data_IF_301934863330
#
_entry.id   IF_301934863330
#
_cell.length_a   1.000
_cell.length_b   1.000
_cell.length_c   1.000
_cell.angle_alpha   90.00
_cell.angle_beta   90.00
_cell.angle_gamma   90.00
#
_symmetry.space_group_name_H-M   'P 1'
#
loop_
_entity.id
_entity.type
_entity.pdbx_description
1 polymer ?
#
# COMPACT_ATOMS: atom_id res chain seq x y z
N UNK A 1 5.84 38.84 24.60
CA UNK A 1 6.70 37.56 23.59
C UNK A 1 7.62 37.82 22.13
N UNK A 2 9.11 37.86 22.13
CA UNK A 2 9.55 38.16 20.71
C UNK A 2 8.96 36.79 20.08
N UNK A 3 8.23 36.84 19.22
CA UNK A 3 7.92 35.33 18.24
C UNK A 3 9.52 35.72 17.35
N UNK A 4 10.37 34.72 17.42
CA UNK A 4 11.57 34.51 16.74
C UNK A 4 11.41 33.75 15.60
N UNK A 5 10.72 34.87 14.64
CA UNK A 5 10.49 34.06 13.58
C UNK A 5 11.36 33.42 12.82
N UNK A 6 11.47 32.66 12.25
CA UNK A 6 12.42 31.63 11.09
C UNK A 6 12.01 32.31 9.89
N UNK A 7 13.79 32.69 9.57
CA UNK A 7 14.26 33.60 8.47
C UNK A 7 13.77 32.72 6.88
N UNK A 8 13.75 31.13 7.10
CA UNK A 8 13.93 30.30 6.66
C UNK A 8 11.91 29.58 5.89
N UNK A 9 12.09 28.94 5.33
CA UNK A 9 10.70 28.33 4.92
C UNK A 9 10.76 26.85 5.50
N UNK A 10 11.86 26.47 6.14
CA UNK A 10 11.62 25.03 6.51
C UNK A 10 11.37 24.77 7.81
N UNK A 11 10.80 23.20 7.91
CA UNK A 11 10.33 22.74 9.11
C UNK A 11 11.68 21.89 10.07
N UNK A 12 12.27 22.99 10.92
CA UNK A 12 12.93 22.52 12.12
C UNK A 12 11.77 21.47 13.04
N UNK A 13 12.57 20.07 13.09
CA UNK A 13 11.74 18.98 14.06
C UNK A 13 12.28 18.82 15.20
N UNK A 14 11.29 18.76 16.13
CA UNK A 14 11.73 18.70 17.26
C UNK A 14 12.21 17.65 18.23
N UNK A 15 13.38 17.31 18.42
CA UNK A 15 13.56 15.80 19.19
C UNK A 15 12.52 15.20 19.42
N UNK A 16 12.78 13.74 18.53
CA UNK A 16 11.28 12.83 18.70
C UNK A 16 11.87 11.88 19.11
N UNK A 17 11.16 11.00 19.84
CA UNK A 17 11.52 9.11 20.07
C UNK A 17 11.64 8.34 19.08
N UNK A 18 10.70 8.58 18.22
CA UNK A 18 9.76 7.69 16.71
C UNK A 18 10.99 6.88 16.10
N UNK A 19 12.48 7.56 15.71
CA UNK A 19 13.22 6.42 14.97
C UNK A 19 13.48 5.56 15.82
N UNK A 20 14.21 5.91 17.23
CA UNK A 20 14.68 5.12 18.10
C UNK A 20 13.64 3.88 18.53
N UNK A 21 12.58 4.16 18.55
CA UNK A 21 11.41 3.13 18.56
C UNK A 21 10.85 2.38 17.67
N UNK A 22 10.88 2.63 16.24
CA UNK A 22 10.67 2.35 15.39
C UNK A 22 11.94 1.18 14.85
N UNK A 23 13.06 1.85 15.26
CA UNK A 23 14.62 1.24 14.78
C UNK A 23 14.60 -0.40 15.85
N UNK A 24 14.15 -0.30 17.00
CA UNK A 24 13.83 -1.40 18.01
C UNK A 24 12.75 -2.21 17.79
N UNK A 25 11.45 -1.48 17.22
CA UNK A 25 10.70 -2.43 17.02
C UNK A 25 10.83 -3.54 15.52
N UNK A 26 11.38 -2.74 14.66
CA UNK A 26 11.37 -3.53 13.63
C UNK A 26 13.10 -4.60 14.11
N UNK A 27 14.00 -4.29 14.94
CA UNK A 27 14.80 -5.08 15.58
C UNK A 27 14.27 -6.59 16.00
N UNK A 28 13.54 -6.14 17.17
CA UNK A 28 12.55 -7.22 17.63
C UNK A 28 11.89 -8.21 16.81
N UNK A 29 10.96 -7.37 15.44
CA UNK A 29 10.14 -8.18 14.63
C UNK A 29 11.42 -8.88 13.63
N UNK A 30 12.28 -8.34 13.49
CA UNK A 30 13.39 -9.53 12.48
C UNK A 30 13.72 -10.56 13.35
N UNK A 31 14.04 -10.31 14.45
CA UNK A 31 14.82 -11.15 15.42
C UNK A 31 13.33 -12.46 15.42
N UNK A 32 12.49 -12.35 16.33
CA UNK A 32 11.15 -12.56 16.36
C UNK A 32 10.98 -13.83 15.13
N UNK A 33 10.85 -13.14 13.84
CA UNK A 33 11.05 -13.34 12.88
C UNK A 33 12.49 -14.98 12.61
N UNK A 34 12.87 -14.82 12.87
CA UNK A 34 13.99 -15.60 13.09
C UNK A 34 13.81 -16.89 13.96
N UNK A 35 13.12 -16.80 14.98
CA UNK A 35 13.14 -17.65 16.02
C UNK A 35 11.74 -18.54 15.71
N UNK A 36 11.14 -17.70 15.42
CA UNK A 36 9.68 -18.24 14.46
C UNK A 36 9.80 -19.24 13.55
N UNK A 37 10.44 -18.90 12.75
CA UNK A 37 11.25 -19.81 11.53
C UNK A 37 11.92 -21.29 11.98
N UNK A 38 12.75 -21.17 13.28
CA UNK A 38 13.21 -22.48 14.16
C UNK A 38 12.24 -22.91 14.58
N UNK A 39 10.89 -23.02 14.65
CA UNK A 39 9.90 -23.77 15.29
C UNK A 39 9.32 -22.56 16.48
N UNK A 40 9.83 -22.33 17.47
CA UNK A 40 10.02 -21.44 18.43
C UNK A 40 8.19 -20.43 18.64
N UNK A 41 8.24 -20.09 19.26
CA UNK A 41 6.67 -19.06 19.39
C UNK A 41 7.07 -17.79 18.59
N UNK A 42 5.83 -17.44 18.06
CA UNK A 42 6.15 -16.12 17.69
C UNK A 42 5.39 -14.85 18.63
N UNK A 43 5.41 -15.06 19.89
CA UNK A 43 5.47 -14.05 20.85
C UNK A 43 6.39 -12.85 20.41
N UNK A 44 8.22 -13.50 20.14
CA UNK A 44 8.47 -12.23 20.46
C UNK A 44 8.08 -11.50 18.73
N UNK A 45 7.75 -12.17 17.81
CA UNK A 45 7.60 -11.64 16.28
C UNK A 45 6.24 -10.51 16.35
N UNK A 46 5.02 -11.54 17.56
CA UNK A 46 4.08 -10.52 17.32
C UNK A 46 4.67 -9.21 18.29
N UNK A 47 5.56 -9.37 19.28
CA UNK A 47 5.64 -8.04 20.17
C UNK A 47 6.10 -7.37 18.86
N UNK A 48 7.34 -7.29 18.02
CA UNK A 48 7.90 -6.34 17.41
C UNK A 48 6.88 -5.88 16.36
N UNK A 49 6.19 -6.30 16.00
CA UNK A 49 5.22 -6.07 15.13
C UNK A 49 4.22 -4.81 15.67
N UNK A 50 3.77 -5.70 17.04
CA UNK A 50 2.91 -4.24 17.84
C UNK A 50 3.40 -3.06 18.01
N UNK A 51 4.98 -3.54 18.09
CA UNK A 51 5.41 -1.89 18.96
C UNK A 51 6.12 -1.16 17.38
N UNK A 52 5.91 -1.73 15.82
CA UNK A 52 6.42 -0.71 14.79
C UNK A 52 5.18 -0.25 14.15
N UNK A 53 3.64 -0.79 14.26
CA UNK A 53 2.87 0.02 14.04
C UNK A 53 2.37 0.85 15.28
N UNK A 54 2.36 0.43 16.81
CA UNK A 54 1.98 1.64 17.34
C UNK A 54 2.98 3.04 17.36
N UNK A 55 4.30 2.48 17.00
CA UNK A 55 5.29 4.06 16.80
C UNK A 55 4.84 4.70 15.44
N UNK A 56 4.28 3.53 14.17
CA UNK A 56 4.30 4.26 12.94
C UNK A 56 2.92 5.27 13.61
N UNK A 57 1.85 4.84 13.59
CA UNK A 57 0.57 5.56 14.25
C UNK A 57 1.01 6.73 15.03
N UNK A 58 1.80 6.67 16.07
CA UNK A 58 1.93 7.96 17.37
C UNK A 58 2.56 8.85 16.47
N UNK A 59 3.63 8.43 15.54
CA UNK A 59 4.48 9.20 14.70
C UNK A 59 4.12 10.42 12.91
N UNK A 60 2.96 9.72 12.53
CA UNK A 60 2.16 9.96 11.56
C UNK A 60 1.19 11.40 12.54
N UNK A 61 0.56 10.91 13.58
CA UNK A 61 0.19 11.54 14.56
C UNK A 61 0.16 12.86 14.60
N UNK A 62 1.83 12.75 14.51
CA UNK A 62 3.09 14.09 15.38
C UNK A 62 2.95 14.69 14.12
N UNK A 63 3.14 14.10 12.65
CA UNK A 63 3.73 14.89 11.75
C UNK A 63 2.08 15.45 11.33
N UNK A 64 0.61 15.12 11.37
CA UNK A 64 -0.67 15.67 11.64
C UNK A 64 -1.10 16.64 12.25
N UNK A 65 -0.10 16.60 13.58
CA UNK A 65 -0.03 18.02 14.74
C UNK A 65 0.90 18.95 14.04
N UNK A 66 2.12 19.16 13.61
CA UNK A 66 3.07 19.50 13.23
C UNK A 66 2.01 20.29 11.92
N UNK A 67 1.57 19.82 10.85
CA UNK A 67 1.14 20.04 9.55
C UNK A 67 0.25 20.62 9.97
N UNK A 68 -1.54 20.37 10.30
CA UNK A 68 -2.77 20.99 10.19
C UNK A 68 -2.29 22.25 12.02
N UNK A 69 -2.48 21.55 12.92
CA UNK A 69 -2.17 22.35 14.39
C UNK A 69 -0.87 23.48 14.39
N UNK A 70 0.44 23.14 13.99
CA UNK A 70 1.58 24.04 14.07
C UNK A 70 1.23 24.75 13.07
N UNK A 71 0.88 24.55 11.87
CA UNK A 71 1.38 25.35 10.56
C UNK A 71 2.79 25.23 10.00
N UNK A 72 3.45 24.14 10.39
CA UNK A 72 4.88 24.10 9.70
C UNK A 72 4.90 23.94 8.15
N UNK A 73 3.94 22.98 7.90
CA UNK A 73 4.03 22.95 5.97
C UNK A 73 3.99 23.89 5.45
N UNK A 74 5.08 24.78 4.96
CA UNK A 74 4.96 26.17 4.71
C UNK A 74 5.36 25.05 2.85
N UNK A 75 4.77 25.69 2.21
CA UNK A 75 5.05 25.34 0.43
C UNK A 75 6.22 24.92 0.21
N UNK A 76 7.44 25.41 0.85
CA UNK A 76 8.72 24.60 0.52
C UNK A 76 8.77 23.17 1.19
N UNK A 77 8.04 22.94 2.15
CA UNK A 77 8.17 21.68 2.91
C UNK A 77 7.27 20.89 2.62
N UNK A 78 6.05 21.53 2.05
CA UNK A 78 4.94 20.25 1.06
C UNK A 78 5.65 19.72 -0.19
N UNK A 79 6.25 20.86 -1.13
CA UNK A 79 7.21 20.59 -2.06
C UNK A 79 8.66 19.51 -1.61
N UNK A 80 9.16 19.08 -0.65
CA UNK A 80 10.22 18.39 -0.41
C UNK A 80 9.07 16.95 0.04
N UNK A 81 8.03 17.24 0.95
CA UNK A 81 7.03 15.68 1.24
C UNK A 81 6.80 15.41 -0.41
N UNK A 82 6.07 16.13 -0.98
CA UNK A 82 6.13 15.47 -2.56
C UNK A 82 7.38 14.63 -3.14
N UNK A 83 7.93 15.14 -3.34
CA UNK A 83 9.35 14.73 -3.88
C UNK A 83 9.27 13.57 -3.33
N UNK A 84 9.83 14.00 -1.43
CA UNK A 84 10.00 12.43 -1.02
C UNK A 84 9.18 11.28 -1.45
N UNK A 85 7.60 11.77 -1.23
CA UNK A 85 6.67 10.50 -1.80
C UNK A 85 6.40 9.96 -3.10
N UNK A 86 6.86 10.53 -3.96
CA UNK A 86 7.44 10.35 -5.05
C UNK A 86 8.59 9.25 -5.50
N UNK A 87 10.00 9.79 -4.78
CA UNK A 87 10.96 8.71 -4.68
C UNK A 87 10.56 7.92 -3.89
N UNK A 88 9.61 7.08 -3.31
CA UNK A 88 8.72 6.21 -2.23
C UNK A 88 8.19 5.24 -3.27
N UNK A 89 7.30 5.84 -4.16
CA UNK A 89 7.14 5.12 -5.08
C UNK A 89 7.55 4.58 -5.79
N UNK A 90 8.61 5.17 -6.47
CA UNK A 90 9.40 4.83 -7.53
C UNK A 90 10.13 3.81 -6.85
N UNK A 91 10.87 3.73 -5.50
CA UNK A 91 11.67 2.13 -4.74
C UNK A 91 10.24 1.32 -4.97
N UNK A 92 8.76 1.34 -4.61
CA UNK A 92 8.32 0.15 -4.50
C UNK A 92 8.05 -0.44 -6.15
N UNK A 93 8.20 0.49 -6.74
CA UNK A 93 7.59 0.31 -8.69
C UNK A 93 8.99 -0.78 -9.29
N UNK A 94 10.55 -0.86 -8.02
CA UNK A 94 11.52 -1.15 -8.61
C UNK A 94 11.39 -2.67 -7.64
N UNK A 95 10.72 -2.59 -6.85
CA UNK A 95 10.42 -3.66 -5.70
C UNK A 95 9.47 -4.69 -6.58
N UNK A 96 8.45 -4.44 -6.76
CA UNK A 96 7.70 -4.96 -7.98
C UNK A 96 8.71 -5.42 -9.49
N UNK A 97 9.28 -4.75 -9.58
CA UNK A 97 9.90 -4.88 -10.78
C UNK A 97 10.65 -6.35 -10.78
N UNK A 98 11.24 -6.72 -9.59
CA UNK A 98 12.58 -7.46 -9.06
C UNK A 98 11.46 -8.75 -9.20
N UNK A 99 10.05 -8.65 -8.65
CA UNK A 99 9.13 -9.47 -8.53
C UNK A 99 8.48 -10.17 -9.99
N UNK A 100 8.24 -9.20 -11.17
CA UNK A 100 7.95 -9.48 -12.56
C UNK A 100 9.06 -10.09 -13.18
N UNK A 101 10.44 -9.71 -12.43
CA UNK A 101 11.46 -10.26 -13.16
C UNK A 101 11.59 -11.81 -12.61
N UNK A 102 10.98 -12.33 -11.57
CA UNK A 102 11.57 -13.65 -11.05
C UNK A 102 10.27 -14.75 -12.22
N UNK A 103 8.96 -13.93 -12.03
CA UNK A 103 7.78 -14.45 -12.87
C UNK A 103 8.24 -14.96 -14.24
N UNK A 104 8.95 -13.36 -15.02
CA UNK A 104 9.61 -13.86 -16.08
C UNK A 104 10.25 -14.80 -16.47
N UNK A 105 11.10 -14.54 -15.39
CA UNK A 105 12.34 -15.65 -15.71
C UNK A 105 11.89 -16.85 -15.70
N UNK A 106 11.29 -17.74 -14.53
CA UNK A 106 10.63 -18.58 -14.53
C UNK A 106 9.78 -19.28 -15.63
N UNK A 107 8.63 -18.30 -16.30
CA UNK A 107 7.52 -18.76 -16.91
C UNK A 107 8.16 -18.73 -18.27
N UNK A 108 9.10 -18.18 -18.94
CA UNK A 108 9.59 -17.60 -20.85
C UNK A 108 10.58 -18.88 -21.17
N UNK A 109 11.42 -19.55 -19.89
CA UNK A 109 12.17 -20.41 -19.71
C UNK A 109 11.85 -21.46 -18.72
N UNK A 110 10.39 -22.15 -19.13
CA UNK A 110 10.53 -23.46 -17.87
C UNK A 110 11.22 -24.63 -17.73
N UNK A 111 12.05 -24.78 -16.57
CA UNK A 111 12.98 -25.60 -16.14
C UNK A 111 12.13 -27.29 -16.43
N UNK A 112 12.56 -28.24 -16.95
CA UNK A 112 12.46 -29.44 -17.31
C UNK A 112 11.86 -30.03 -16.25
N UNK A 113 12.01 -30.01 -14.57
CA UNK A 113 11.74 -29.71 -13.56
C UNK A 113 10.41 -30.04 -13.77
N UNK A 114 9.77 -28.61 -14.46
CA UNK A 114 8.30 -28.16 -14.51
C UNK A 114 7.25 -29.15 -15.56
N UNK A 115 7.68 -29.65 -16.32
CA UNK A 115 7.59 -30.45 -17.66
C UNK A 115 7.61 -29.15 -18.81
N UNK A 116 9.05 -28.47 -18.41
CA UNK A 116 9.17 -27.50 -20.02
C UNK A 116 8.05 -27.17 -20.97
N UNK A 117 7.39 -26.15 -19.76
CA UNK A 117 5.83 -25.89 -20.33
C UNK A 117 5.64 -24.59 -19.10
N UNK A 118 4.51 -23.79 -19.67
CA UNK A 118 3.89 -22.72 -18.32
C UNK A 118 2.47 -22.67 -18.26
N UNK A 119 1.45 -22.83 -18.13
CA UNK A 119 1.79 -23.21 -16.46
C UNK A 119 2.79 -24.59 -16.13
N UNK A 120 3.05 -25.17 -15.11
CA UNK A 120 3.67 -25.96 -14.97
C UNK A 120 2.63 -27.27 -15.35
N UNK A 121 2.86 -28.41 -15.43
CA UNK A 121 2.12 -29.82 -15.46
C UNK A 121 1.28 -30.03 -14.30
N UNK A 122 -0.25 -30.30 -13.83
CA UNK A 122 -0.54 -30.42 -12.85
C UNK A 122 -0.96 -29.02 -12.40
N UNK A 123 -0.66 -28.03 -12.46
CA UNK A 123 -1.28 -26.45 -11.91
C UNK A 123 -2.48 -26.34 -12.80
N UNK A 124 -3.73 -26.06 -12.67
CA UNK A 124 -4.50 -25.27 -13.22
C UNK A 124 -4.97 -24.06 -12.44
N UNK A 125 -4.61 -22.97 -13.75
CA UNK A 125 -4.32 -21.57 -13.21
C UNK A 125 -5.95 -20.89 -13.27
N UNK A 126 -5.72 -20.03 -12.48
CA UNK A 126 -7.15 -19.72 -12.06
C UNK A 126 -7.45 -18.83 -13.32
N UNK A 127 -9.22 -18.73 -13.86
CA UNK A 127 -9.70 -18.32 -14.69
C UNK A 127 -10.05 -16.66 -14.58
N UNK A 128 -9.21 -15.49 -15.73
CA UNK A 128 -8.99 -14.83 -15.72
C UNK A 128 -10.22 -13.79 -15.36
N UNK A 129 -11.77 -14.03 -16.62
CA UNK A 129 -12.99 -13.73 -16.68
C UNK A 129 -13.99 -13.71 -15.59
N UNK A 130 -13.49 -14.20 -14.16
CA UNK A 130 -14.20 -14.26 -12.97
C UNK A 130 -13.98 -13.05 -12.62
N UNK A 131 -13.66 -13.72 -10.75
CA UNK A 131 -12.85 -12.84 -9.92
C UNK A 131 -11.37 -11.82 -10.25
N UNK A 132 -10.70 -12.34 -11.29
CA UNK A 132 -9.45 -11.26 -11.52
C UNK A 132 -10.52 -10.09 -11.84
N UNK A 133 -11.15 -10.78 -12.85
CA UNK A 133 -11.61 -9.31 -13.54
C UNK A 133 -12.79 -8.58 -13.03
N UNK A 134 -13.59 -8.97 -12.06
CA UNK A 134 -14.35 -8.64 -11.43
C UNK A 134 -13.87 -7.59 -10.11
N UNK A 135 -12.45 -8.08 -10.08
CA UNK A 135 -11.23 -7.38 -8.83
C UNK A 135 -10.76 -6.06 -10.00
N UNK A 136 -10.56 -6.35 -10.79
CA UNK A 136 -10.08 -5.14 -12.19
C UNK A 136 -11.14 -4.04 -12.05
N UNK A 137 -12.20 -4.34 -12.28
CA UNK A 137 -13.59 -3.63 -12.70
C UNK A 137 -13.89 -2.58 -10.96
N UNK A 138 -13.64 -3.43 -9.94
CA UNK A 138 -13.54 -2.96 -8.15
C UNK A 138 -12.60 -1.75 -8.20
N UNK A 139 -11.64 -1.68 -8.69
CA UNK A 139 -9.74 -1.14 -8.11
C UNK A 139 -10.07 0.02 -9.41
N UNK A 140 -10.47 0.23 -10.30
CA UNK A 140 -10.19 1.07 -11.40
C UNK A 140 -11.83 2.00 -11.01
N UNK A 141 -13.47 1.16 -10.49
CA UNK A 141 -13.95 2.15 -10.21
C UNK A 141 -13.77 2.74 -8.90
N UNK A 142 -12.91 2.75 -8.21
CA UNK A 142 -12.64 2.88 -6.75
C UNK A 142 -11.02 4.05 -6.80
N UNK A 143 -10.51 4.08 -7.99
CA UNK A 143 -9.41 5.17 -8.42
C UNK A 143 -10.19 6.30 -9.43
N UNK A 144 -11.79 5.98 -10.04
CA UNK A 144 -12.42 6.95 -10.32
C UNK A 144 -13.19 7.33 -9.35
N UNK A 145 -13.46 6.68 -8.50
CA UNK A 145 -14.39 7.56 -6.76
C UNK A 145 -13.56 8.59 -6.07
N UNK A 146 -12.06 7.90 -5.98
CA UNK A 146 -10.73 8.71 -5.12
C UNK A 146 -10.59 9.78 -6.25
N UNK A 147 -10.52 9.74 -7.34
CA UNK A 147 -10.68 11.26 -8.18
C UNK A 147 -11.32 11.95 -7.99
N UNK A 148 -12.85 11.46 -7.97
CA UNK A 148 -14.06 12.22 -7.70
C UNK A 148 -13.78 13.13 -6.56
N UNK A 149 -13.53 12.29 -5.83
CA UNK A 149 -13.21 12.82 -4.13
C UNK A 149 -12.14 14.43 -4.19
N UNK A 150 -10.72 13.65 -5.02
CA UNK A 150 -9.93 14.85 -5.17
C UNK A 150 -10.70 15.89 -5.68
N UNK A 151 -11.34 16.14 -6.42
CA UNK A 151 -11.91 17.40 -7.39
C UNK A 151 -13.02 17.64 -6.49
N UNK A 152 -13.88 17.13 -5.80
CA UNK A 152 -14.44 17.37 -4.44
C UNK A 152 -13.80 18.24 -4.11
N UNK A 153 -12.66 17.98 -3.18
CA UNK A 153 -12.25 18.72 -2.08
C UNK A 153 -11.56 19.74 -2.56
N UNK A 154 -11.29 20.22 -3.48
CA UNK A 154 -10.81 21.76 -4.55
C UNK A 154 -11.49 22.55 -4.76
N UNK A 155 -13.01 22.13 -5.20
CA UNK A 155 -14.23 22.85 -5.36
C UNK A 155 -15.23 22.86 -4.05
N UNK A 156 -14.75 22.53 -3.01
CA UNK A 156 -14.99 22.18 -1.56
C UNK A 156 -16.81 21.92 -1.42
N UNK A 157 -16.70 20.83 -2.56
CA UNK A 157 -18.07 20.01 -2.48
C UNK A 157 -18.23 19.39 -1.30
N UNK A 158 -17.57 18.80 0.01
CA UNK A 158 -17.06 18.40 0.98
C UNK A 158 -18.39 17.09 0.98
N UNK A 159 -19.56 17.30 0.75
CA UNK A 159 -20.96 16.32 0.23
C UNK A 159 -20.35 14.92 -0.55
N UNK A 160 -19.77 15.71 -1.87
CA UNK A 160 -19.00 14.82 -3.07
C UNK A 160 -18.37 13.77 -2.09
N UNK A 161 -17.06 14.82 -1.61
CA UNK A 161 -15.71 14.19 -1.11
C UNK A 161 -15.66 13.08 0.02
N UNK A 162 -17.02 13.31 0.54
CA UNK A 162 -17.19 11.77 1.81
C UNK A 162 -17.85 10.45 1.03
N UNK A 163 -19.30 10.98 0.10
CA UNK A 163 -19.50 10.12 -0.37
C UNK A 163 -18.35 9.39 -1.54
N UNK A 164 -17.64 9.52 -2.30
CA UNK A 164 -17.17 9.27 -2.58
C UNK A 164 -15.83 8.41 -2.40
N UNK A 165 -15.18 9.06 -1.18
CA UNK A 165 -14.34 8.47 -0.18
C UNK A 165 -15.36 7.22 0.58
N UNK A 166 -16.23 7.32 1.17
CA UNK A 166 -16.74 6.09 1.63
C UNK A 166 -16.90 4.66 0.41
N UNK A 167 -17.64 5.36 -0.92
CA UNK A 167 -17.49 4.62 -1.71
C UNK A 167 -16.21 3.95 -2.46
N UNK A 168 -14.86 4.65 -2.21
CA UNK A 168 -13.76 4.18 -2.53
C UNK A 168 -12.97 3.08 -1.56
N UNK A 169 -13.65 3.04 -0.07
CA UNK A 169 -13.25 2.57 0.94
C UNK A 169 -13.79 1.36 0.80
N UNK A 170 -15.52 1.69 0.46
CA UNK A 170 -15.84 0.02 0.68
C UNK A 170 -15.74 -0.85 -0.81
N UNK A 171 -15.00 -0.44 -1.90
CA UNK A 171 -14.46 -1.13 -2.73
C UNK A 171 -13.20 -1.76 -2.61
N UNK A 172 -12.56 -0.73 -1.89
CA UNK A 172 -10.85 -1.46 -1.55
C UNK A 172 -11.29 -2.70 -0.33
N UNK A 173 -12.01 -2.33 0.64
CA UNK A 173 -12.67 -3.83 1.19
C UNK A 173 -13.14 -5.00 0.40
N UNK A 174 -13.77 -4.83 -0.82
CA UNK A 174 -14.30 -5.66 -1.47
C UNK A 174 -13.65 -6.20 -1.98
N UNK A 175 -12.58 -5.65 -2.45
CA UNK A 175 -10.89 -6.29 -2.96
C UNK A 175 -10.40 -6.81 -2.43
N UNK A 176 -9.86 -6.96 -1.27
CA UNK A 176 -9.71 -7.49 -0.46
C UNK A 176 -9.78 -8.88 -0.21
N UNK A 177 -11.15 -8.60 0.53
CA UNK A 177 -12.00 -9.66 1.33
C UNK A 177 -12.98 -10.67 -0.71
N UNK A 178 -12.43 -10.22 -1.88
CA UNK A 178 -12.73 -10.79 -3.02
C UNK A 178 -11.21 -11.69 -3.72
N UNK A 179 -10.42 -10.99 -3.42
CA UNK A 179 -8.81 -11.96 -3.14
C UNK A 179 -8.64 -12.31 -2.02
N UNK A 180 -9.30 -12.75 -0.54
CA UNK A 180 -9.29 -13.79 0.24
C UNK A 180 -9.82 -14.70 -0.08
N UNK A 181 -11.26 -14.61 -0.70
CA UNK A 181 -12.06 -15.99 -1.20
C UNK A 181 -11.38 -16.66 -2.12
N UNK A 182 -10.45 -15.90 -3.18
CA UNK A 182 -9.90 -16.33 -4.35
C UNK A 182 -8.74 -16.92 -3.68
N UNK A 183 -7.98 -17.06 -2.91
CA UNK A 183 -6.80 -17.46 -2.14
C UNK A 183 -7.41 -18.64 -1.37
N UNK A 184 -8.09 -18.55 -0.71
CA UNK A 184 -8.93 -19.65 -0.07
C UNK A 184 -9.41 -20.73 -0.74
N UNK A 185 -10.06 -20.56 -2.16
CA UNK A 185 -10.76 -21.50 -3.51
C UNK A 185 -9.25 -21.77 -4.42
N UNK A 186 -7.97 -21.13 -4.29
CA UNK A 186 -7.20 -21.61 -5.49
C UNK A 186 -6.45 -23.29 -5.74
N UNK A 187 -6.57 -23.61 -6.29
CA UNK A 187 -6.51 -25.06 -6.71
C UNK A 187 -4.86 -25.17 -6.46
N UNK A 188 -4.22 -24.59 -6.34
CA UNK A 188 -2.69 -24.57 -5.73
C UNK A 188 -2.33 -23.27 -4.90
N UNK A 189 -0.99 -23.25 -3.93
CA UNK A 189 -0.74 -23.23 -2.78
C UNK A 189 0.78 -22.27 -2.97
N UNK A 190 0.91 -21.91 -2.20
CA UNK A 190 2.15 -21.21 -2.17
C UNK A 190 3.97 -22.21 -2.10
N UNK A 191 3.49 -23.74 -1.93
CA UNK A 191 4.58 -24.40 -2.15
C UNK A 191 4.39 -25.07 -3.27
N UNK A 192 3.62 -24.81 -4.17
CA UNK A 192 3.65 -25.78 -5.71
C UNK A 192 4.41 -24.81 -6.73
N UNK A 193 5.72 -25.18 -6.49
CA UNK A 193 6.54 -24.97 -7.25
C UNK A 193 6.84 -23.47 -7.57
N UNK A 194 7.73 -22.70 -8.27
CA UNK A 194 7.80 -21.60 -9.22
C UNK A 194 6.30 -20.99 -9.48
N UNK A 195 5.43 -21.71 -9.98
CA UNK A 195 4.44 -21.12 -10.44
C UNK A 195 3.07 -20.18 -9.19
N UNK A 196 3.23 -21.72 -8.38
CA UNK A 196 2.32 -21.15 -6.53
C UNK A 196 3.43 -19.57 -6.13
N UNK A 197 4.59 -20.13 -5.60
CA UNK A 197 5.32 -19.30 -5.09
C UNK A 197 5.66 -17.81 -5.54
N UNK A 198 5.69 -17.52 -7.38
CA UNK A 198 6.21 -16.46 -8.23
C UNK A 198 4.06 -15.53 -7.87
N UNK A 199 3.51 -16.47 -8.33
CA UNK A 199 1.94 -16.22 -7.78
C UNK A 199 1.43 -15.35 -6.37
N UNK A 200 1.77 -16.25 -5.57
CA UNK A 200 1.32 -15.94 -4.33
C UNK A 200 2.07 -14.84 -3.43
N UNK A 201 3.44 -14.89 -4.20
CA UNK A 201 4.42 -13.40 -3.69
C UNK A 201 3.98 -12.33 -4.55
N UNK A 202 3.77 -12.58 -6.06
CA UNK A 202 2.96 -11.06 -6.30
C UNK A 202 1.94 -10.23 -6.19
N UNK A 203 0.91 -11.40 -6.16
CA UNK A 203 -0.67 -10.87 -5.75
C UNK A 203 -0.44 -11.11 -4.32
N UNK A 204 0.18 -11.29 -3.48
CA UNK A 204 0.10 -10.73 -2.01
C UNK A 204 1.08 -10.26 -1.68
N UNK A 205 1.45 -9.33 -1.76
CA UNK A 205 2.66 -8.09 -1.68
C UNK A 205 1.54 -7.12 -2.29
N UNK A 206 1.06 -6.92 -3.68
CA UNK A 206 0.44 -6.16 -3.67
C UNK A 206 -1.32 -6.56 -3.33
N UNK A 207 -1.35 -7.00 -2.59
CA UNK A 207 -2.83 -7.21 -1.65
C UNK A 207 -2.23 -6.66 -0.17
N UNK A 208 -1.41 -6.17 0.23
CA UNK A 208 -0.43 -5.23 1.42
C UNK A 208 -0.50 -4.18 0.96
N UNK A 209 -0.32 -3.79 -0.05
CA UNK A 209 -0.01 -2.46 -0.52
C UNK A 209 -1.45 -1.76 -0.40
N UNK A 210 -2.79 -2.72 -1.32
CA UNK A 210 -3.97 -2.72 -1.07
C UNK A 210 -4.19 -2.09 0.18
N UNK A 211 -4.22 -3.00 1.55
CA UNK A 211 -4.46 -2.84 2.45
C UNK A 211 -3.71 -1.42 2.97
N UNK A 212 -2.53 -1.35 2.86
CA UNK A 212 -1.94 0.25 3.34
C UNK A 212 -2.42 1.46 2.97
N UNK A 213 -2.53 1.56 1.34
CA UNK A 213 -3.26 2.47 0.59
C UNK A 213 -4.62 2.80 1.26
N UNK A 214 -5.56 1.45 1.73
CA UNK A 214 -6.87 1.58 2.30
C UNK A 214 -6.71 2.55 3.99
N UNK A 215 -6.00 2.18 4.67
CA UNK A 215 -5.19 2.95 5.59
C UNK A 215 -5.11 4.06 5.62
N UNK A 216 -3.94 4.68 4.13
CA UNK A 216 -3.77 5.91 4.21
C UNK A 216 -4.97 6.93 4.06
N UNK A 217 -6.10 6.17 2.95
CA UNK A 217 -7.29 6.93 2.95
C UNK A 217 -8.01 6.47 3.55
N UNK A 218 -8.53 5.83 4.44
CA UNK A 218 -9.53 5.45 5.93
C UNK A 218 -8.21 7.11 6.67
N UNK A 219 -7.36 7.24 6.96
CA UNK A 219 -6.64 8.51 7.61
C UNK A 219 -6.99 9.74 6.90
N UNK A 220 -7.00 9.86 5.68
CA UNK A 220 -7.47 11.20 5.09
C UNK A 220 -9.04 11.21 4.93
N UNK A 221 -9.93 10.24 5.07
CA UNK A 221 -11.07 10.16 5.29
C UNK A 221 -11.81 10.70 6.97
N UNK A 222 -10.93 10.27 7.94
CA UNK A 222 -10.88 11.05 9.26
C UNK A 222 -10.40 12.30 9.45
N UNK A 223 -9.60 12.58 8.54
CA UNK A 223 -8.97 14.07 8.67
C UNK A 223 -10.28 15.05 7.98
N UNK A 224 -10.74 14.69 6.55
CA UNK A 224 -11.99 15.09 6.32
C UNK A 224 -13.19 15.51 6.90
N UNK A 225 -13.57 14.09 7.64
CA UNK A 225 -14.27 14.60 8.54
C UNK A 225 -14.33 15.56 9.80
N UNK A 226 -12.62 15.65 10.28
CA UNK A 226 -12.28 16.49 11.29
C UNK A 226 -12.27 18.03 10.77
N UNK A 227 -12.51 18.29 9.59
CA UNK A 227 -12.11 19.32 9.06
C UNK A 227 -10.63 19.81 8.87
N UNK A 228 -9.29 18.62 8.99
CA UNK A 228 -8.36 19.31 8.90
C UNK A 228 -7.69 19.80 7.41
N UNK A 229 -8.45 19.25 6.08
CA UNK A 229 -7.92 18.90 5.24
C UNK A 229 -8.52 20.38 4.40
N UNK A 230 -7.98 21.66 3.68
CA UNK A 230 -8.32 22.44 3.25
C UNK A 230 -8.25 22.28 1.82
N UNK A 231 -8.82 23.02 0.73
CA UNK A 231 -8.98 23.42 -0.65
C UNK A 231 -7.46 23.62 -1.32
N UNK A 232 -6.66 24.01 -0.92
CA UNK A 232 -5.41 24.22 -1.08
C UNK A 232 -4.44 23.78 0.29
N UNK A 233 -4.53 22.78 0.73
CA UNK A 233 -3.36 22.44 1.95
C UNK A 233 -4.00 20.71 2.30
N UNK A 234 -3.72 19.70 1.55
CA UNK A 234 -4.33 18.90 1.32
C UNK A 234 -3.10 17.87 1.22
N UNK A 235 -1.40 17.71 1.32
CA UNK A 235 -0.84 16.94 0.72
C UNK A 235 -0.45 15.24 1.24
N UNK A 236 -1.14 15.09 2.48
CA UNK A 236 -1.64 13.61 3.05
C UNK A 236 -2.17 12.95 2.58
N UNK A 237 -3.43 13.75 1.22
CA UNK A 237 -4.35 13.17 0.51
C UNK A 237 -3.72 12.57 -0.85
N UNK A 238 -3.12 14.25 -1.47
CA UNK A 238 -2.70 13.91 -2.54
C UNK A 238 -1.76 12.61 -2.44
N UNK A 239 -0.79 12.24 -1.44
CA UNK A 239 -0.13 11.33 -1.08
C UNK A 239 -0.98 9.62 -1.27
N UNK A 240 -1.99 9.81 -0.13
CA UNK A 240 -2.75 8.66 -0.43
C UNK A 240 -3.73 8.37 -1.77
N UNK A 241 -3.81 9.81 -2.78
CA UNK A 241 -4.11 9.28 -3.85
C UNK A 241 -3.33 8.45 -4.69
N UNK A 242 -1.83 9.45 -4.71
CA UNK A 242 -0.92 8.73 -5.87
C UNK A 242 -0.17 7.40 -4.98
N UNK A 243 -0.46 7.13 -3.79
CA UNK A 243 -0.47 5.37 -3.65
C UNK A 243 -1.66 4.65 -4.15
N UNK A 244 -2.69 4.90 -4.11
CA UNK A 244 -3.88 4.39 -4.49
C UNK A 244 -4.01 4.07 -6.08
N UNK A 245 -3.80 5.29 -6.86
CA UNK A 245 -3.52 4.83 -8.12
C UNK A 245 -2.39 3.97 -8.59
N UNK A 246 -1.07 3.93 -7.78
CA UNK A 246 0.21 3.17 -8.04
C UNK A 246 -0.78 1.92 -7.29
N UNK A 247 -1.01 1.69 -7.09
CA UNK A 247 -1.91 -0.10 -6.61
C UNK A 247 -2.84 -0.14 -7.28
N UNK A 248 -3.42 0.25 -8.60
CA UNK A 248 -4.33 0.35 -9.21
C UNK A 248 -3.38 -0.58 -11.13
N UNK A 249 -2.54 0.91 -11.00
CA UNK A 249 -1.06 0.51 -12.01
C UNK A 249 -0.97 -1.22 -12.06
N UNK A 250 -0.27 -1.57 -10.79
CA UNK A 250 0.49 -2.78 -10.43
C UNK A 250 -0.20 -3.72 -10.65
N UNK A 251 -1.50 -3.44 -10.19
CA UNK A 251 -2.94 -4.57 -10.27
C UNK A 251 -3.22 -4.92 -11.83
N UNK A 252 -3.20 -4.01 -12.34
CA UNK A 252 -3.11 -3.82 -14.05
C UNK A 252 -1.93 -4.61 -14.43
N UNK A 253 -0.62 -4.83 -14.01
CA UNK A 253 0.56 -5.53 -14.51
C UNK A 253 -0.24 -6.86 -13.97
N UNK A 254 -0.55 -7.24 -12.75
CA UNK A 254 -0.55 -8.62 -12.51
C UNK A 254 -1.58 -9.09 -13.40
N UNK A 255 -2.51 -8.22 -13.08
CA UNK A 255 -3.89 -8.93 -14.37
C UNK A 255 -3.75 -9.31 -15.69
N UNK A 256 -2.82 -8.66 -16.31
CA UNK A 256 -2.34 -9.09 -17.80
C UNK A 256 -1.40 -9.76 -17.96
N UNK A 257 -0.41 -9.99 -16.91
CA UNK A 257 0.66 -10.83 -16.79
C UNK A 257 0.88 -12.26 -16.43
N UNK A 258 -0.03 -12.13 -15.21
CA UNK A 258 -0.03 -13.40 -14.67
C UNK A 258 -1.67 -14.05 -14.71
N UNK A 259 -2.19 -13.35 -14.54
CA UNK A 259 -3.73 -13.83 -14.92
C UNK A 259 -4.02 -13.92 -16.43
N UNK A 260 -3.59 -13.21 -17.40
CA UNK A 260 -3.48 -13.20 -18.66
C UNK A 260 -2.89 -13.87 -19.60
N UNK A 261 -1.18 -13.39 -19.26
CA UNK A 261 -0.62 -14.31 -20.85
C UNK A 261 -0.11 -15.42 -19.96
N UNK A 262 0.34 -15.59 -18.68
CA UNK A 262 0.73 -16.58 -17.79
C UNK A 262 0.34 -17.68 -17.33
N UNK A 263 -1.21 -17.82 -17.72
CA UNK A 263 -2.27 -18.80 -16.60
C UNK A 263 -2.64 -19.65 -17.91
#
# INVERSE_FOLDING_TARGET
>A
MKYNKQSHPFHLVEPSPWPLTTSIGLGIMAMGGVIYFTGLDSIVLILGLVVTIMTSTLWWRDCIREGTLQGYHTKKVRKGINIGFILFIVSEVFFFFSIFWAYFHSSLSPSVELGGMWPPMGIEALNLWELPLLNTVILLSSGATVTTAHHGLIYGARRIVILSLITTLILAVLFVGCQGYEYYNAPFSFSDGAYGSTFFFATGFHGLHVIIGTIFLAVAFNRVMNYELTNQHHVGFESAILYWHFVDIVWLFLFIVIYGWGA
#
